data_IF_054140475778
#
_entry.id   IF_054140475778
#
_cell.length_a   1.000
_cell.length_b   1.000
_cell.length_c   1.000
_cell.angle_alpha   90.00
_cell.angle_beta   90.00
_cell.angle_gamma   90.00
#
_symmetry.space_group_name_H-M   'P 1'
#
loop_
_entity.id
_entity.type
_entity.pdbx_description
1 polymer ?
#
# COMPACT_ATOMS: atom_id res chain seq x y z
N UNK A 1 5.84 32.30 -28.74
CA UNK A 1 5.01 31.23 -28.23
C UNK A 1 5.42 29.40 -28.26
N UNK A 2 5.96 29.19 -27.18
CA UNK A 2 6.98 28.36 -26.99
C UNK A 2 6.06 27.29 -26.41
N UNK A 3 5.38 26.49 -26.92
CA UNK A 3 4.67 25.10 -27.31
C UNK A 3 5.84 24.65 -25.53
N UNK A 4 5.06 24.81 -24.56
CA UNK A 4 5.27 23.52 -23.50
C UNK A 4 5.01 22.08 -23.64
N UNK A 5 6.06 21.21 -24.32
CA UNK A 5 5.74 20.21 -23.87
C UNK A 5 5.59 19.75 -22.63
N UNK A 6 4.15 19.42 -22.35
CA UNK A 6 3.49 18.80 -21.17
C UNK A 6 3.94 16.42 -21.32
N UNK A 7 5.25 16.88 -20.67
CA UNK A 7 5.32 15.34 -20.18
C UNK A 7 4.58 14.85 -19.54
N UNK A 8 4.17 13.69 -20.59
CA UNK A 8 2.70 12.54 -20.02
C UNK A 8 2.45 12.28 -18.53
N UNK A 9 2.12 12.78 -17.91
CA UNK A 9 1.85 12.24 -16.80
C UNK A 9 1.72 11.48 -16.22
N UNK A 10 2.36 10.41 -15.59
CA UNK A 10 1.67 9.01 -15.11
C UNK A 10 1.06 8.80 -14.11
N UNK A 11 -0.25 8.17 -14.15
CA UNK A 11 -1.11 7.95 -13.01
C UNK A 11 -0.49 7.13 -11.84
N UNK A 12 -0.39 7.00 -10.63
CA UNK A 12 -0.13 6.64 -9.13
C UNK A 12 -1.40 5.86 -8.78
N UNK A 13 -1.41 4.53 -8.16
CA UNK A 13 -1.61 4.32 -7.15
C UNK A 13 -2.02 4.68 -6.35
N UNK A 14 -2.49 4.92 -4.98
CA UNK A 14 -2.71 5.23 -4.02
C UNK A 14 -2.60 4.43 -3.30
N UNK A 15 -1.81 4.15 -2.34
CA UNK A 15 -1.86 3.25 -0.89
C UNK A 15 -3.03 3.14 0.41
N UNK A 16 -3.77 4.39 -0.45
CA UNK A 16 -5.36 4.54 0.26
C UNK A 16 -6.29 4.52 -0.37
N UNK A 17 -7.74 4.15 -0.01
CA UNK A 17 -8.97 4.07 -0.82
C UNK A 17 -9.64 5.35 -0.41
N UNK A 18 -9.95 5.97 -1.85
CA UNK A 18 -11.10 6.85 -2.10
C UNK A 18 -11.95 6.50 -0.92
N UNK A 19 -13.40 7.74 -1.47
CA UNK A 19 -14.91 7.45 -1.01
C UNK A 19 -15.16 5.83 -1.70
N UNK A 20 -16.11 5.28 -0.13
CA UNK A 20 -16.79 4.23 -0.70
C UNK A 20 -16.02 2.96 -1.19
N UNK A 21 -14.37 3.29 -0.98
CA UNK A 21 -13.39 1.62 -0.92
C UNK A 21 -12.71 1.93 -1.97
N UNK A 22 -13.05 2.70 -3.20
CA UNK A 22 -12.51 2.84 -4.55
C UNK A 22 -11.57 2.92 -4.05
N UNK A 23 -10.57 2.68 -5.57
CA UNK A 23 -9.22 2.55 -5.61
C UNK A 23 -8.75 4.14 -6.22
N UNK A 24 -7.61 4.44 -5.74
CA UNK A 24 -7.49 6.64 -5.83
C UNK A 24 -6.20 6.36 -6.26
N UNK A 25 -6.14 7.42 -7.67
CA UNK A 25 -5.12 7.27 -8.26
C UNK A 25 -4.43 9.32 -8.06
N UNK A 26 -3.39 9.66 -8.17
CA UNK A 26 -2.90 10.83 -8.52
C UNK A 26 -1.79 10.88 -10.25
N UNK A 27 -2.34 11.97 -10.67
CA UNK A 27 -1.19 12.07 -11.76
C UNK A 27 -0.52 13.06 -11.18
N UNK A 28 1.07 12.23 -11.95
CA UNK A 28 2.53 13.13 -11.29
C UNK A 28 3.11 12.33 -12.27
N UNK A 29 4.56 12.95 -12.21
CA UNK A 29 5.84 12.88 -12.61
C UNK A 29 6.82 12.61 -11.67
N UNK A 30 6.18 11.51 -10.64
CA UNK A 30 6.23 10.27 -9.59
C UNK A 30 7.03 11.46 -8.33
N UNK A 31 7.55 12.99 -8.62
CA UNK A 31 8.84 13.84 -7.45
C UNK A 31 7.01 14.82 -6.37
N UNK A 32 5.72 15.11 -7.08
CA UNK A 32 5.03 15.84 -6.03
C UNK A 32 4.44 15.51 -4.85
N UNK A 33 4.39 16.60 -4.27
CA UNK A 33 4.21 16.02 -2.72
C UNK A 33 3.05 14.95 -2.33
N UNK A 34 1.63 14.67 -3.55
CA UNK A 34 1.53 13.66 -3.10
C UNK A 34 1.97 12.40 -3.17
N UNK A 35 2.85 12.38 -4.27
CA UNK A 35 3.75 11.26 -4.31
C UNK A 35 4.23 10.64 -2.96
N UNK A 36 5.73 11.63 -2.09
CA UNK A 36 5.87 11.67 -1.21
C UNK A 36 4.63 11.29 0.13
N UNK A 37 4.20 11.52 0.23
CA UNK A 37 3.04 11.17 1.13
C UNK A 37 2.28 9.94 1.04
N UNK A 38 2.03 9.84 -0.20
CA UNK A 38 1.99 7.95 -0.31
C UNK A 38 2.91 7.15 0.29
N UNK A 39 4.70 7.31 -0.21
CA UNK A 39 5.48 6.96 -0.02
C UNK A 39 5.54 6.44 1.27
N UNK A 40 5.28 7.82 2.01
CA UNK A 40 5.08 7.26 3.65
C UNK A 40 4.26 6.84 4.18
N UNK A 41 3.20 6.74 3.39
CA UNK A 41 1.76 5.95 3.80
C UNK A 41 2.56 4.07 3.44
N UNK A 42 2.99 4.23 2.39
CA UNK A 42 3.34 2.85 1.90
C UNK A 42 4.00 2.17 3.02
N UNK A 43 5.31 3.25 3.40
CA UNK A 43 6.28 2.99 4.77
C UNK A 43 5.57 2.26 5.88
N UNK A 44 4.92 3.10 6.68
CA UNK A 44 4.02 2.74 7.50
C UNK A 44 2.95 1.55 7.50
N UNK A 45 2.12 1.55 5.94
CA UNK A 45 1.59 -0.08 6.10
C UNK A 45 2.46 -0.80 6.52
N UNK A 46 3.52 -0.76 5.47
CA UNK A 46 4.59 -1.87 5.43
C UNK A 46 5.24 -2.72 6.82
N UNK A 47 5.66 -1.51 7.69
CA UNK A 47 6.18 -1.38 9.15
C UNK A 47 5.02 -1.99 9.90
N UNK A 48 3.54 -1.72 10.02
CA UNK A 48 2.46 -1.98 10.65
C UNK A 48 2.08 -3.63 10.31
N UNK A 49 2.58 -3.89 9.17
CA UNK A 49 2.66 -5.27 8.45
C UNK A 49 3.54 -6.09 9.09
N UNK A 50 4.47 -5.73 9.44
CA UNK A 50 6.20 -6.68 10.03
C UNK A 50 5.43 -6.85 11.23
N UNK A 51 4.90 -5.53 12.33
CA UNK A 51 4.41 -5.85 13.42
C UNK A 51 3.98 -6.94 14.07
N UNK A 52 2.41 -6.68 12.98
CA UNK A 52 1.26 -7.95 12.79
C UNK A 52 1.88 -9.41 12.60
N UNK A 53 2.60 -9.55 11.83
CA UNK A 53 3.94 -10.87 11.44
C UNK A 53 4.53 -11.24 13.07
N UNK A 54 4.68 -10.63 13.27
CA UNK A 54 5.53 -10.72 14.99
C UNK A 54 4.72 -10.90 15.98
N UNK A 55 2.98 -10.46 16.20
CA UNK A 55 2.30 -10.82 16.93
C UNK A 55 1.66 -12.01 16.21
N UNK A 56 1.25 -12.33 15.03
CA UNK A 56 0.57 -13.35 14.91
C UNK A 56 1.96 -14.93 15.08
N UNK A 57 3.15 -14.37 14.71
CA UNK A 57 3.93 -15.77 15.15
C UNK A 57 3.99 -15.90 16.66
N UNK A 58 3.79 -14.94 17.78
CA UNK A 58 4.11 -15.24 19.07
C UNK A 58 2.72 -15.63 19.25
N UNK A 59 1.51 -15.30 18.64
CA UNK A 59 0.00 -15.83 18.97
C UNK A 59 -0.29 -17.64 18.57
N UNK A 60 0.51 -17.97 16.94
CA UNK A 60 0.43 -19.15 16.46
C UNK A 60 1.37 -20.00 17.55
N UNK A 61 2.63 -19.68 18.10
CA UNK A 61 3.34 -20.53 19.41
C UNK A 61 2.15 -21.07 20.54
N UNK A 62 1.34 -19.88 20.68
CA UNK A 62 0.66 -20.59 21.95
C UNK A 62 -0.43 -21.39 21.78
N UNK A 63 -0.30 -22.43 21.89
CA UNK A 63 -1.09 -24.05 21.66
C UNK A 63 -2.14 -23.73 22.44
N UNK A 64 -2.47 -22.38 23.85
CA UNK A 64 -3.53 -22.34 24.75
C UNK A 64 -4.75 -21.41 24.03
N UNK A 65 -4.07 -20.69 22.49
CA UNK A 65 -5.25 -19.84 22.04
C UNK A 65 -6.31 -20.29 21.52
N UNK A 66 -7.33 -19.54 21.30
CA UNK A 66 -8.52 -19.88 21.37
C UNK A 66 -9.37 -19.59 19.50
N UNK A 67 -10.08 -20.33 19.74
CA UNK A 67 -10.95 -19.97 18.04
C UNK A 67 -11.02 -18.61 17.74
N UNK A 68 -11.34 -17.71 18.55
CA UNK A 68 -11.51 -16.44 18.56
C UNK A 68 -10.99 -15.72 18.40
N UNK A 69 -9.59 -15.74 19.13
CA UNK A 69 -8.32 -15.27 18.61
C UNK A 69 -7.59 -15.24 17.55
N UNK A 70 -7.77 -16.63 17.31
CA UNK A 70 -7.00 -16.67 15.43
C UNK A 70 -7.81 -16.41 14.60
N UNK A 71 -9.59 -16.01 15.10
CA UNK A 71 -10.17 -15.75 13.43
C UNK A 71 -10.00 -13.86 13.77
N UNK A 72 -9.81 -13.24 15.09
CA UNK A 72 -9.31 -12.29 14.34
C UNK A 72 -7.90 -11.86 14.36
N UNK A 73 -7.07 -12.42 14.29
CA UNK A 73 -6.15 -12.89 14.22
C UNK A 73 -5.68 -12.89 12.23
N UNK A 74 -6.69 -13.79 11.97
CA UNK A 74 -6.86 -13.73 10.45
C UNK A 74 -7.66 -12.61 9.70
N UNK A 75 -8.65 -12.31 10.32
CA UNK A 75 -9.64 -11.33 9.73
C UNK A 75 -7.88 -9.95 9.59
N UNK A 76 -7.41 -9.55 10.63
CA UNK A 76 -6.30 -8.48 10.40
C UNK A 76 -5.39 -8.57 9.26
N UNK A 77 -4.62 -10.21 9.58
CA UNK A 77 -3.76 -10.35 8.29
C UNK A 77 -4.56 -10.12 7.27
N UNK A 78 -5.56 -10.89 6.89
CA UNK A 78 -6.20 -10.24 5.54
C UNK A 78 -6.41 -9.10 5.65
N UNK A 79 -6.81 -8.04 6.71
CA UNK A 79 -6.99 -6.44 6.42
C UNK A 79 -5.25 -5.95 5.74
N UNK A 80 -4.14 -6.49 6.01
CA UNK A 80 -3.03 -6.05 5.88
C UNK A 80 -2.38 -6.35 4.66
N UNK A 81 -2.70 -7.98 4.07
CA UNK A 81 -2.42 -8.24 3.01
C UNK A 81 -2.92 -7.60 1.62
N UNK A 82 -4.35 -6.95 1.75
CA UNK A 82 -4.81 -6.19 0.78
C UNK A 82 -4.03 -5.06 0.51
N UNK A 83 -3.65 -4.78 1.74
CA UNK A 83 -3.04 -3.22 1.91
C UNK A 83 -1.49 -3.28 1.07
N UNK A 84 -0.51 -4.36 1.61
CA UNK A 84 0.10 -4.81 0.70
C UNK A 84 0.20 -5.56 -0.90
N UNK A 85 -0.44 -5.64 -0.96
CA UNK A 85 -0.77 -6.14 -2.34
C UNK A 85 -1.17 -4.70 -3.45
N UNK A 86 -1.83 -3.77 -2.90
CA UNK A 86 -2.06 -2.43 -3.37
C UNK A 86 -0.59 -1.90 -3.18
N UNK A 87 0.18 -1.84 -2.13
CA UNK A 87 1.18 -1.38 -2.55
C UNK A 87 2.37 -1.86 -3.33
N UNK A 88 2.52 -3.07 -3.48
CA UNK A 88 2.90 -3.70 -4.79
C UNK A 88 2.53 -3.74 -6.20
N UNK A 89 1.23 -3.49 -6.41
CA UNK A 89 0.52 -3.31 -7.22
C UNK A 89 1.34 -1.56 -8.08
N UNK A 90 1.07 -0.74 -6.90
CA UNK A 90 1.18 0.22 -6.78
C UNK A 90 3.08 0.73 -7.31
N UNK A 91 3.74 -0.17 -6.69
CA UNK A 91 4.78 -0.05 -7.06
C UNK A 91 5.58 -0.59 -8.36
N UNK A 92 5.25 -2.13 -8.85
CA UNK A 92 4.75 -2.27 -9.59
C UNK A 92 4.60 -1.53 -11.01
N UNK A 93 3.58 -0.85 -10.87
CA UNK A 93 3.18 0.05 -12.32
C UNK A 93 4.02 1.07 -12.46
N UNK A 94 4.89 1.46 -11.65
CA UNK A 94 6.08 2.65 -11.34
C UNK A 94 7.06 2.38 -12.31
N UNK A 95 7.53 0.79 -12.59
CA UNK A 95 8.59 0.07 -13.08
C UNK A 95 8.04 -0.11 -14.40
N UNK A 96 7.15 -0.45 -14.94
CA UNK A 96 6.45 -0.18 -15.98
C UNK A 96 6.40 1.05 -16.74
N UNK A 97 6.43 2.17 -16.19
CA UNK A 97 6.05 3.24 -17.05
C UNK A 97 7.57 3.60 -17.23
N UNK A 98 7.26 4.06 -18.42
CA UNK A 98 9.05 4.81 -19.13
C UNK A 98 9.80 5.27 -18.13
N UNK A 99 10.88 4.96 -17.83
CA UNK A 99 11.41 5.77 -17.13
C UNK A 99 12.09 7.25 -17.74
N UNK A 100 12.26 8.25 -17.35
CA UNK A 100 12.89 9.47 -17.60
C UNK A 100 13.69 9.57 -18.86
#
# INVERSE_FOLDING_TARGET
MSDGEHEPGVFRLLPWTGAGGKPSYVLTDGTGHVSRIADSVESIQLSMAEDLLGHATDLLGNRRVGAVELRFLAGRLSESLRDVVRIAESRGARLEAPGP
#
